data_IF_253684013457
#
_entry.id   IF_253684013457
#
_cell.length_a   1.000
_cell.length_b   1.000
_cell.length_c   1.000
_cell.angle_alpha   90.00
_cell.angle_beta   90.00
_cell.angle_gamma   90.00
#
_symmetry.space_group_name_H-M   'P 1'
#
loop_
_entity.id
_entity.type
_entity.pdbx_description
1 polymer ?
#
# COMPACT_ATOMS: atom_id res chain seq x y z
N UNK A 1 11.96 -6.37 21.09
CA UNK A 1 11.94 -5.51 19.42
C UNK A 1 10.72 -6.64 18.57
N UNK A 2 9.52 -5.95 18.28
CA UNK A 2 8.69 -6.61 17.49
C UNK A 2 8.98 -6.14 16.30
N UNK A 3 9.06 -7.03 15.15
CA UNK A 3 9.07 -7.11 13.85
C UNK A 3 7.46 -7.31 12.85
N UNK A 4 7.02 -6.60 13.09
CA UNK A 4 5.35 -6.20 12.68
C UNK A 4 5.45 -5.82 11.15
N UNK A 5 5.44 -7.15 10.27
CA UNK A 5 4.63 -6.75 9.07
C UNK A 5 3.26 -6.44 8.38
N UNK A 6 2.90 -5.06 8.38
CA UNK A 6 1.18 -5.20 7.81
C UNK A 6 1.12 -5.22 6.33
N UNK A 7 0.51 -6.33 6.06
CA UNK A 7 -0.13 -6.65 4.66
C UNK A 7 -1.50 -5.86 3.99
N UNK A 8 -1.40 -5.09 3.31
CA UNK A 8 -2.38 -4.21 2.72
C UNK A 8 -2.87 -4.63 1.54
N UNK A 9 -3.92 -5.59 1.23
CA UNK A 9 -4.63 -5.89 0.14
C UNK A 9 -4.77 -4.72 -0.71
N UNK A 10 -4.92 -4.52 -1.66
CA UNK A 10 -5.52 -3.25 -2.74
C UNK A 10 -6.12 -3.84 -3.94
N UNK A 11 -7.48 -3.40 -4.39
CA UNK A 11 -7.91 -4.06 -5.79
C UNK A 11 -8.29 -2.74 -5.99
N UNK A 12 -8.35 -2.09 -7.47
CA UNK A 12 -8.94 -0.68 -7.54
C UNK A 12 -9.32 0.41 -6.23
N UNK A 13 -8.42 0.74 -5.72
CA UNK A 13 -8.33 1.67 -3.86
C UNK A 13 -8.01 2.43 -4.35
N UNK A 14 -7.75 3.12 -5.97
CA UNK A 14 -6.81 4.49 -6.14
C UNK A 14 -7.47 5.75 -5.42
N UNK A 15 -9.26 5.75 -5.22
CA UNK A 15 -9.57 6.57 -4.42
C UNK A 15 -9.14 7.05 -2.95
N UNK A 16 -8.96 5.70 -1.92
CA UNK A 16 -8.73 5.50 -0.98
C UNK A 16 -7.09 5.27 -0.53
N UNK A 17 -6.01 4.51 -1.60
CA UNK A 17 -4.89 4.21 -0.71
C UNK A 17 -3.83 4.97 -0.46
N UNK A 18 -3.96 6.63 -1.16
CA UNK A 18 -2.83 7.58 -0.26
C UNK A 18 -3.09 7.51 1.24
N UNK A 19 -4.46 7.86 1.74
CA UNK A 19 -5.07 8.19 2.92
C UNK A 19 -4.68 6.98 3.80
N UNK A 20 -4.82 5.44 3.23
CA UNK A 20 -4.67 4.64 4.22
C UNK A 20 -3.25 4.15 4.54
N UNK A 21 -2.19 4.58 3.39
CA UNK A 21 -0.85 4.33 3.58
C UNK A 21 -0.78 5.37 4.35
N UNK A 22 -0.74 6.85 4.14
CA UNK A 22 -0.21 8.25 4.80
C UNK A 22 -0.55 8.07 6.28
N UNK A 23 -1.95 7.00 6.68
CA UNK A 23 -2.26 7.40 8.24
C UNK A 23 -1.84 6.43 8.46
N UNK A 24 -1.45 5.36 8.52
CA UNK A 24 -0.46 3.94 8.43
C UNK A 24 1.01 4.90 9.16
N UNK A 25 1.65 5.18 8.03
CA UNK A 25 2.91 5.79 8.25
C UNK A 25 3.11 7.06 9.08
N UNK A 26 2.14 7.62 9.15
CA UNK A 26 1.84 8.85 10.18
C UNK A 26 1.33 8.16 11.87
N UNK A 27 0.34 6.82 11.97
CA UNK A 27 0.43 6.78 13.42
C UNK A 27 1.07 5.44 13.93
N UNK A 28 1.84 4.54 12.68
CA UNK A 28 2.40 3.57 13.08
C UNK A 28 3.99 3.18 12.56
N UNK A 29 4.29 4.15 12.50
CA UNK A 29 5.53 4.60 11.79
C UNK A 29 6.44 3.53 12.00
N UNK A 30 6.13 2.54 13.46
CA UNK A 30 7.16 1.39 14.30
C UNK A 30 7.26 0.28 13.37
N UNK A 31 5.98 -0.19 12.42
CA UNK A 31 5.28 -1.00 11.89
C UNK A 31 5.79 -1.16 10.42
N UNK A 32 6.50 -2.15 9.86
CA UNK A 32 7.03 -2.30 8.36
C UNK A 32 5.50 -2.56 7.52
N UNK A 33 5.01 -2.37 6.83
CA UNK A 33 4.12 -2.61 5.33
C UNK A 33 4.19 -2.96 4.36
N UNK A 34 3.56 -3.67 3.43
CA UNK A 34 3.74 -3.83 1.99
C UNK A 34 2.22 -3.51 1.43
N UNK A 35 2.13 -2.86 0.40
CA UNK A 35 0.48 -2.88 -0.33
C UNK A 35 0.67 -4.29 -1.57
N UNK A 36 -0.67 -4.80 -1.50
CA UNK A 36 -0.35 -6.34 -2.49
C UNK A 36 -0.93 -5.79 -3.54
N UNK A 37 -0.63 -5.12 -4.67
CA UNK A 37 -1.67 -4.93 -5.74
C UNK A 37 -1.87 -6.22 -6.61
N UNK A 38 -3.06 -6.19 -6.02
CA UNK A 38 -3.94 -7.40 -6.94
C UNK A 38 -4.82 -7.08 -7.87
N UNK A 39 -3.70 -7.03 -9.03
CA UNK A 39 -4.79 -6.33 -10.39
C UNK A 39 -5.81 -5.32 -10.73
N UNK A 40 -4.79 -4.36 -9.97
CA UNK A 40 -5.98 -3.18 -10.15
C UNK A 40 -5.97 -3.02 -11.71
N UNK A 41 -7.15 -2.57 -12.23
CA UNK A 41 -7.18 -1.75 -13.25
C UNK A 41 -6.82 0.03 -13.46
N UNK A 42 -7.80 0.42 -12.33
CA UNK A 42 -7.98 2.17 -11.95
C UNK A 42 -5.74 2.81 -11.48
N UNK A 43 -6.16 3.48 -11.17
CA UNK A 43 -4.50 4.65 -10.69
C UNK A 43 -3.78 3.80 -9.59
N UNK A 44 -4.43 2.72 -9.37
CA UNK A 44 -4.01 2.39 -8.28
C UNK A 44 -2.25 1.90 -7.97
N UNK A 45 -1.80 1.41 -8.92
CA UNK A 45 -0.33 0.70 -8.99
C UNK A 45 0.36 2.22 -9.33
N UNK A 46 -0.25 3.17 -10.42
CA UNK A 46 0.68 4.20 -10.80
C UNK A 46 0.76 5.48 -9.24
N UNK A 47 -0.10 5.20 -8.30
CA UNK A 47 0.09 6.57 -7.26
C UNK A 47 0.67 6.03 -6.52
N UNK A 48 0.71 4.14 -5.85
CA UNK A 48 1.97 3.71 -5.60
C UNK A 48 2.94 3.71 -5.66
N UNK A 49 3.34 3.76 -7.21
CA UNK A 49 4.60 3.98 -7.98
C UNK A 49 5.15 5.71 -7.31
N UNK A 50 4.32 6.15 -7.52
CA UNK A 50 4.94 7.36 -7.71
C UNK A 50 4.83 8.25 -6.65
N UNK A 51 4.31 7.68 -5.53
CA UNK A 51 4.24 8.19 -4.12
C UNK A 51 5.34 7.59 -3.40
N UNK A 52 6.42 6.38 -4.10
CA UNK A 52 7.23 5.55 -3.38
C UNK A 52 6.66 4.85 -2.22
N UNK A 53 5.36 4.25 -2.32
CA UNK A 53 4.81 3.12 -1.40
C UNK A 53 5.74 1.98 -1.09
N UNK A 54 5.90 1.28 -0.26
CA UNK A 54 6.47 -0.42 -0.34
C UNK A 54 5.00 -1.12 -1.29
N UNK A 55 5.29 -1.77 -2.34
CA UNK A 55 4.05 -2.47 -2.66
C UNK A 55 4.74 -3.34 -3.58
N UNK A 56 4.39 -4.47 -3.92
CA UNK A 56 4.12 -5.26 -4.72
C UNK A 56 2.89 -5.64 -5.77
N UNK A 57 2.80 -5.36 -7.11
CA UNK A 57 2.48 -5.96 -7.81
C UNK A 57 2.14 -7.52 -8.02
N UNK A 58 1.27 -8.32 -8.46
CA UNK A 58 0.92 -9.69 -8.69
C UNK A 58 0.02 -9.52 -9.71
N UNK A 59 0.84 -10.78 -11.03
CA UNK A 59 0.30 -10.96 -12.40
C UNK A 59 -1.20 -11.03 -11.87
N UNK A 60 -1.85 -10.57 -13.33
CA UNK A 60 -2.98 -10.54 -13.71
C UNK A 60 -3.37 -12.00 -13.98
#
# INVERSE_FOLDING_TARGET
MNNILLIIPAYNEAENIERVVDNLIENYPQFDYVVINDGSRDDTRKILHNRGYNYLDLPV
#
